data_IF_898596404938
#
_entry.id   IF_898596404938
#
_cell.length_a   1.000
_cell.length_b   1.000
_cell.length_c   1.000
_cell.angle_alpha   90.00
_cell.angle_beta   90.00
_cell.angle_gamma   90.00
#
_symmetry.space_group_name_H-M   'P 1'
#
loop_
_entity.id
_entity.type
_entity.pdbx_description
1 polymer ?
#
# COMPACT_ATOMS: atom_id res chain seq x y z
N UNK A 1 30.65 -28.59 -21.96
CA UNK A 1 29.91 -28.77 -20.61
C UNK A 1 29.20 -27.34 -20.95
N UNK A 2 27.84 -28.37 -21.28
CA UNK A 2 26.19 -27.26 -21.35
C UNK A 2 25.81 -27.46 -19.61
N UNK A 3 26.20 -25.62 -18.97
CA UNK A 3 25.26 -25.74 -18.16
C UNK A 3 23.90 -25.88 -18.15
N UNK A 4 22.87 -26.59 -18.06
CA UNK A 4 21.34 -26.43 -17.60
C UNK A 4 21.20 -25.86 -16.30
N UNK A 5 20.82 -24.40 -16.96
CA UNK A 5 20.07 -23.35 -16.38
C UNK A 5 19.09 -23.95 -16.25
N UNK A 6 18.34 -24.76 -15.12
CA UNK A 6 17.35 -24.99 -14.71
C UNK A 6 15.76 -23.70 -14.90
N UNK A 7 15.24 -23.81 -15.67
CA UNK A 7 14.31 -22.69 -15.78
C UNK A 7 13.64 -22.71 -14.87
N UNK A 8 13.84 -21.81 -14.13
CA UNK A 8 12.56 -21.88 -12.58
C UNK A 8 11.24 -22.00 -12.78
N UNK A 9 10.21 -22.59 -12.45
CA UNK A 9 8.85 -22.69 -12.74
C UNK A 9 8.22 -21.72 -12.51
N UNK A 10 7.52 -20.44 -12.88
CA UNK A 10 7.02 -19.20 -12.63
C UNK A 10 6.14 -19.62 -11.16
N UNK A 11 5.48 -20.21 -10.90
CA UNK A 11 4.68 -20.91 -9.85
C UNK A 11 5.12 -21.28 -8.79
N UNK A 12 6.52 -21.93 -9.10
CA UNK A 12 6.92 -22.18 -7.61
C UNK A 12 7.64 -21.09 -6.83
N UNK A 13 8.25 -20.14 -7.96
CA UNK A 13 8.92 -18.57 -7.65
C UNK A 13 8.07 -18.12 -7.06
N UNK A 14 6.38 -17.46 -7.51
CA UNK A 14 5.39 -16.92 -7.24
C UNK A 14 4.75 -17.75 -5.60
N UNK A 15 4.72 -18.77 -5.55
CA UNK A 15 4.33 -19.79 -4.27
C UNK A 15 5.65 -19.23 -3.29
N UNK A 16 6.69 -19.51 -3.63
CA UNK A 16 7.77 -19.39 -2.51
C UNK A 16 7.82 -17.50 -2.52
N UNK A 17 7.75 -16.88 -3.35
CA UNK A 17 7.33 -15.14 -2.55
C UNK A 17 6.44 -14.94 -1.65
N UNK A 18 5.34 -15.65 -1.75
CA UNK A 18 4.38 -15.75 -1.21
C UNK A 18 4.28 -16.20 0.13
N UNK A 19 4.67 -17.13 0.51
CA UNK A 19 4.87 -18.16 1.65
C UNK A 19 6.30 -16.96 2.28
N UNK A 20 7.14 -16.69 1.71
CA UNK A 20 7.69 -15.72 2.56
C UNK A 20 7.46 -14.15 2.94
N UNK A 21 6.75 -13.47 2.47
CA UNK A 21 5.63 -12.47 3.15
C UNK A 21 4.95 -13.06 4.39
N UNK A 22 4.43 -14.47 4.17
CA UNK A 22 3.80 -14.73 5.37
C UNK A 22 4.74 -14.87 6.57
N UNK A 23 5.60 -15.29 6.00
CA UNK A 23 6.86 -15.62 7.33
C UNK A 23 7.06 -14.31 7.80
N UNK A 24 7.18 -13.18 6.76
CA UNK A 24 7.93 -11.94 6.88
C UNK A 24 6.33 -11.19 8.27
N UNK A 25 5.56 -11.54 8.54
CA UNK A 25 4.35 -11.30 9.35
C UNK A 25 4.38 -12.16 10.60
N UNK A 26 5.30 -13.26 10.31
CA UNK A 26 4.85 -14.07 11.16
C UNK A 26 5.69 -14.09 12.10
N UNK A 27 6.75 -13.21 11.39
CA UNK A 27 8.57 -13.27 12.49
C UNK A 27 8.58 -11.63 13.16
N UNK A 28 7.05 -10.84 12.65
CA UNK A 28 7.15 -9.70 13.24
C UNK A 28 7.01 -9.43 15.02
N UNK A 29 7.18 -10.37 15.63
CA UNK A 29 6.50 -10.24 17.28
C UNK A 29 7.85 -10.45 17.15
N UNK A 30 8.53 -11.63 17.05
CA UNK A 30 10.04 -12.11 17.39
C UNK A 30 11.26 -10.79 17.40
N UNK A 31 11.23 -10.32 16.14
CA UNK A 31 11.93 -9.20 15.33
C UNK A 31 11.52 -7.86 16.48
N UNK A 32 10.43 -7.00 16.59
CA UNK A 32 10.45 -6.23 17.87
C UNK A 32 10.81 -6.21 19.14
N UNK A 33 10.00 -7.62 19.57
CA UNK A 33 10.94 -7.78 20.72
C UNK A 33 12.18 -7.62 21.21
N UNK A 34 13.18 -8.88 19.92
CA UNK A 34 14.60 -8.65 20.15
C UNK A 34 14.98 -7.28 20.47
N UNK A 35 14.80 -6.06 19.36
CA UNK A 35 14.91 -5.09 19.54
C UNK A 35 14.68 -4.06 20.23
N UNK A 36 13.49 -4.16 21.38
CA UNK A 36 13.36 -3.92 22.46
C UNK A 36 13.98 -4.26 23.62
N UNK A 37 14.51 -5.62 23.46
CA UNK A 37 15.13 -6.20 24.64
C UNK A 37 16.32 -5.51 24.67
N UNK A 38 16.85 -4.98 23.87
CA UNK A 38 18.05 -4.32 23.66
C UNK A 38 18.49 -3.12 24.14
N UNK A 39 16.95 -2.79 24.28
CA UNK A 39 16.97 -0.82 24.79
C UNK A 39 16.64 -1.49 26.79
N UNK A 40 16.58 -2.52 27.00
CA UNK A 40 16.98 -2.95 28.32
C UNK A 40 17.69 -3.14 28.57
N UNK A 41 18.68 -3.96 28.00
CA UNK A 41 19.87 -4.16 28.14
C UNK A 41 20.65 -2.49 28.24
N UNK A 42 21.03 -1.77 27.29
CA UNK A 42 21.45 -0.31 27.64
C UNK A 42 20.90 0.21 28.53
N UNK A 43 19.98 0.62 28.94
CA UNK A 43 19.48 0.74 30.08
C UNK A 43 20.25 0.74 31.25
N UNK A 44 20.38 -0.50 31.49
CA UNK A 44 20.70 -1.47 33.07
C UNK A 44 22.24 -1.08 32.98
N UNK A 45 23.21 -1.17 31.67
CA UNK A 45 24.24 -0.97 31.76
C UNK A 45 24.77 0.74 31.98
N UNK A 46 23.89 1.45 32.01
CA UNK A 46 24.00 2.87 32.66
C UNK A 46 24.57 2.87 34.30
N UNK A 47 25.02 4.48 34.14
CA UNK A 47 25.50 4.32 35.56
C UNK A 47 24.35 4.98 36.49
N UNK A 48 24.09 4.50 37.73
CA UNK A 48 23.66 4.69 38.40
C UNK A 48 22.88 6.01 38.43
N UNK A 49 23.47 6.75 38.74
CA UNK A 49 22.93 8.16 38.44
C UNK A 49 21.94 8.84 37.62
N UNK A 50 22.24 7.89 36.56
CA UNK A 50 21.66 8.27 35.06
C UNK A 50 19.90 7.40 34.67
N UNK A 51 20.25 6.11 35.35
CA UNK A 51 19.17 5.70 35.75
C UNK A 51 18.12 6.37 36.93
N UNK A 52 18.70 7.33 38.10
CA UNK A 52 17.61 7.64 38.49
C UNK A 52 17.36 9.02 37.97
N UNK A 53 17.64 9.58 37.13
CA UNK A 53 17.17 10.54 36.41
C UNK A 53 16.20 10.32 35.10
N UNK A 54 15.64 8.77 34.91
CA UNK A 54 15.14 8.32 34.04
C UNK A 54 14.29 7.19 34.43
N UNK A 55 13.44 7.24 35.60
CA UNK A 55 13.31 5.92 36.60
C UNK A 55 11.99 5.17 36.26
N UNK A 56 11.28 5.89 35.06
CA UNK A 56 10.47 5.43 34.33
C UNK A 56 10.33 5.00 32.85
N UNK A 57 11.81 4.88 32.41
CA UNK A 57 12.20 4.20 31.19
C UNK A 57 12.23 2.57 31.19
N UNK A 58 11.91 2.16 32.07
CA UNK A 58 11.68 0.39 31.76
C UNK A 58 10.34 0.25 31.59
N UNK A 59 9.50 0.98 32.61
CA UNK A 59 8.29 1.26 32.02
C UNK A 59 7.60 1.29 31.07
N UNK A 60 8.23 1.93 30.51
CA UNK A 60 8.12 2.37 28.92
C UNK A 60 8.12 1.36 28.29
N UNK A 61 9.64 0.69 28.48
CA UNK A 61 9.89 -0.63 27.66
C UNK A 61 9.13 -1.39 27.36
N UNK A 62 8.51 -1.71 28.89
CA UNK A 62 7.44 -2.48 29.01
C UNK A 62 6.02 -2.45 28.10
N UNK A 63 5.50 -1.07 28.16
CA UNK A 63 4.45 -0.73 27.46
C UNK A 63 4.81 -0.86 26.01
N UNK A 64 6.03 -0.71 25.52
CA UNK A 64 6.33 -0.70 24.18
C UNK A 64 5.88 -2.61 23.68
N UNK A 65 6.30 -3.44 24.47
CA UNK A 65 6.25 -4.56 24.20
C UNK A 65 4.45 -4.72 24.12
N UNK A 66 3.57 -4.42 25.01
CA UNK A 66 2.21 -4.67 24.89
C UNK A 66 1.63 -4.16 23.86
N UNK A 67 2.27 -2.44 23.39
CA UNK A 67 1.85 -2.46 21.82
C UNK A 67 2.11 -3.25 20.82
N UNK A 68 3.29 -4.30 20.80
CA UNK A 68 3.97 -5.08 20.05
C UNK A 68 3.14 -6.41 19.92
N UNK A 69 2.66 -6.60 21.19
CA UNK A 69 1.57 -8.04 20.85
C UNK A 69 0.41 -7.66 20.48
N UNK A 70 -0.20 -6.66 20.67
CA UNK A 70 -1.56 -5.96 20.28
C UNK A 70 -1.60 -5.64 18.40
N UNK A 71 -0.40 -5.59 18.03
CA UNK A 71 0.23 -5.13 16.79
C UNK A 71 0.57 -6.78 16.44
N UNK A 72 0.92 -8.21 17.13
CA UNK A 72 0.84 -8.70 16.52
C UNK A 72 -0.76 -9.95 16.37
N UNK A 73 -1.40 -9.52 17.25
CA UNK A 73 -2.75 -9.58 17.19
C UNK A 73 -3.67 -9.82 15.97
N UNK A 74 -3.28 -8.44 15.70
CA UNK A 74 -3.81 -8.08 14.60
C UNK A 74 -3.15 -8.79 13.33
N UNK A 75 -1.94 -8.65 13.39
CA UNK A 75 -1.41 -9.33 12.46
C UNK A 75 -1.56 -11.03 12.27
N UNK A 76 -2.02 -11.92 13.02
CA UNK A 76 -2.34 -12.80 12.68
C UNK A 76 -3.61 -13.16 12.48
N UNK A 77 -5.13 -12.15 12.14
CA UNK A 77 -5.88 -11.87 11.51
C UNK A 77 -5.13 -11.47 10.14
N UNK A 78 -5.06 -11.07 9.74
CA UNK A 78 -4.10 -10.62 8.17
C UNK A 78 -3.53 -12.15 7.96
N UNK A 79 -2.96 -12.84 8.44
CA UNK A 79 -1.85 -13.79 7.90
C UNK A 79 -3.21 -14.86 8.08
N UNK A 80 -4.17 -14.85 9.01
CA UNK A 80 -5.07 -16.53 8.94
C UNK A 80 -6.11 -15.68 7.51
N UNK A 81 -5.85 -14.55 6.92
CA UNK A 81 -6.86 -14.27 5.51
C UNK A 81 -6.15 -14.78 4.51
N UNK A 82 -4.60 -15.01 4.79
CA UNK A 82 -3.54 -15.17 3.61
C UNK A 82 -4.41 -16.36 2.82
N UNK A 83 -4.94 -17.68 3.78
CA UNK A 83 -4.99 -18.92 3.28
C UNK A 83 -5.78 -19.01 1.74
N UNK A 84 -6.79 -17.58 1.36
CA UNK A 84 -7.03 -17.24 0.24
C UNK A 84 -5.99 -17.69 -1.26
N UNK A 85 -5.06 -17.29 -0.77
CA UNK A 85 -4.07 -17.42 -1.72
C UNK A 85 -2.98 -18.43 -1.77
N UNK A 86 -3.56 -19.25 -0.94
CA UNK A 86 -3.13 -20.81 -0.68
C UNK A 86 -3.54 -22.04 -0.95
N UNK A 87 -4.51 -21.41 -1.78
CA UNK A 87 -5.46 -22.74 -2.29
C UNK A 87 -6.06 -23.48 -0.94
N UNK A 88 -6.51 -22.46 -0.06
CA UNK A 88 -7.18 -23.03 1.53
C UNK A 88 -6.24 -23.38 2.34
N UNK A 89 -4.65 -23.87 1.78
CA UNK A 89 -3.51 -24.26 3.08
C UNK A 89 -3.70 -23.49 4.33
N UNK A 90 -3.53 -24.09 5.28
CA UNK A 90 -3.21 -22.97 6.63
C UNK A 90 -1.94 -22.20 6.45
N UNK A 91 -1.53 -20.73 6.31
CA UNK A 91 -0.75 -20.29 6.09
C UNK A 91 0.42 -21.11 6.96
N UNK A 92 0.60 -21.11 8.47
CA UNK A 92 0.87 -21.48 9.25
C UNK A 92 1.99 -22.69 9.02
N UNK A 93 1.26 -23.67 8.29
CA UNK A 93 1.77 -24.74 8.04
C UNK A 93 2.51 -24.52 6.79
N UNK A 94 2.38 -24.01 6.13
CA UNK A 94 3.26 -23.24 4.96
C UNK A 94 4.51 -22.63 5.37
N UNK A 95 4.42 -21.61 6.04
CA UNK A 95 5.85 -20.95 6.92
C UNK A 95 6.37 -22.10 7.54
N UNK A 96 6.21 -23.29 8.71
CA UNK A 96 7.07 -24.24 8.67
C UNK A 96 7.67 -24.98 7.50
N UNK A 97 6.91 -25.22 6.61
CA UNK A 97 7.74 -26.07 5.52
C UNK A 97 8.99 -25.33 5.06
N UNK A 98 8.46 -23.92 4.35
CA UNK A 98 9.53 -22.98 4.08
C UNK A 98 11.06 -22.98 5.27
N UNK A 99 10.29 -22.86 6.44
CA UNK A 99 11.55 -22.57 7.69
C UNK A 99 12.47 -23.79 7.15
N UNK A 100 12.07 -25.33 7.11
CA UNK A 100 12.43 -26.11 7.08
C UNK A 100 13.67 -26.37 6.12
N UNK A 101 12.89 -26.25 4.76
CA UNK A 101 13.99 -25.41 3.86
C UNK A 101 15.03 -24.74 3.08
N UNK A 102 14.55 -23.43 4.25
CA UNK A 102 15.43 -22.51 4.17
C UNK A 102 17.14 -22.95 5.59
N UNK A 103 16.58 -23.95 6.71
CA UNK A 103 17.82 -24.01 7.16
C UNK A 103 19.07 -25.02 6.43
N UNK A 104 18.67 -25.12 5.47
CA UNK A 104 19.74 -25.82 4.18
C UNK A 104 20.82 -24.86 4.10
N UNK A 105 19.92 -23.67 3.73
CA UNK A 105 20.69 -22.16 3.10
C UNK A 105 21.05 -21.45 3.40
N UNK A 106 21.71 -21.65 4.99
CA UNK A 106 22.10 -20.44 5.78
C UNK A 106 21.56 -18.97 5.79
N UNK A 107 20.59 -18.67 4.95
CA UNK A 107 19.87 -17.47 4.37
C UNK A 107 19.06 -16.95 5.93
N UNK A 108 19.26 -15.62 6.33
CA UNK A 108 17.72 -15.64 7.66
C UNK A 108 16.50 -15.41 6.74
N UNK A 109 15.76 -16.20 7.28
CA UNK A 109 14.17 -16.08 6.81
C UNK A 109 13.80 -15.18 6.67
N UNK A 110 13.85 -13.74 7.30
CA UNK A 110 13.64 -12.69 7.21
C UNK A 110 14.70 -11.50 7.11
N UNK A 111 14.49 -10.60 6.21
CA UNK A 111 15.26 -9.51 5.83
C UNK A 111 14.74 -8.37 6.70
N UNK A 112 15.90 -7.64 7.01
CA UNK A 112 15.41 -5.87 7.34
C UNK A 112 14.33 -5.42 6.67
N UNK A 113 14.44 -5.62 5.48
CA UNK A 113 13.80 -4.95 4.51
C UNK A 113 12.63 -5.85 4.51
N UNK A 114 12.30 -7.04 4.61
CA UNK A 114 10.62 -7.58 5.00
C UNK A 114 9.88 -7.19 6.45
N UNK A 115 10.56 -6.92 7.42
CA UNK A 115 10.07 -6.38 8.28
C UNK A 115 9.45 -4.86 8.26
N UNK A 116 10.40 -3.75 7.32
CA UNK A 116 10.45 -2.29 7.09
C UNK A 116 8.89 -2.50 6.34
N UNK A 117 9.04 -3.57 5.64
CA UNK A 117 7.31 -3.94 4.50
C UNK A 117 6.02 -3.88 5.56
N UNK A 118 6.27 -4.55 6.43
CA UNK A 118 5.82 -5.40 7.86
C UNK A 118 4.85 -3.99 8.46
N UNK A 119 5.55 -3.45 8.73
CA UNK A 119 6.04 -1.80 9.20
C UNK A 119 5.10 -0.49 8.41
N UNK A 120 5.67 -0.63 7.51
CA UNK A 120 5.35 0.09 6.79
C UNK A 120 3.46 -0.43 5.82
N UNK A 121 3.14 -1.62 6.10
CA UNK A 121 1.67 -2.07 5.93
C UNK A 121 0.88 -1.64 7.29
N UNK A 122 1.61 -1.86 8.44
CA UNK A 122 0.62 -0.81 9.45
C UNK A 122 0.26 0.59 9.17
N UNK A 123 1.18 1.09 8.98
CA UNK A 123 1.42 2.88 8.78
C UNK A 123 0.08 2.72 8.00
N UNK A 124 0.11 2.10 6.36
CA UNK A 124 -0.83 2.15 5.20
C UNK A 124 -1.95 1.85 5.55
N UNK A 125 -2.41 1.28 7.11
CA UNK A 125 -4.16 1.01 7.79
C UNK A 125 -4.11 2.33 7.98
N UNK A 126 -3.42 2.81 8.97
CA UNK A 126 -3.27 4.27 9.33
C UNK A 126 -4.17 5.02 7.86
N UNK A 127 -3.10 5.69 7.26
CA UNK A 127 -3.71 6.43 6.04
C UNK A 127 -5.09 5.81 5.47
N UNK A 128 -4.76 4.54 5.20
CA UNK A 128 -6.21 4.14 4.33
C UNK A 128 -7.39 3.91 4.92
N UNK A 129 -7.39 3.21 6.37
CA UNK A 129 -8.76 2.89 6.75
C UNK A 129 -8.75 3.13 8.32
N UNK A 130 -8.25 4.76 9.03
CA UNK A 130 -8.16 5.10 9.82
C UNK A 130 -9.08 6.45 10.09
N UNK A 131 -9.51 7.23 11.04
CA UNK A 131 -9.84 8.63 10.99
C UNK A 131 -8.67 9.59 10.71
N UNK A 132 -7.46 9.01 11.29
CA UNK A 132 -6.60 9.68 11.56
C UNK A 132 -5.57 10.08 10.23
N UNK A 133 -5.76 8.93 9.18
CA UNK A 133 -5.52 8.96 7.56
C UNK A 133 -6.60 10.17 6.66
N UNK A 134 -7.27 10.68 7.40
CA UNK A 134 -8.58 11.32 6.43
C UNK A 134 -7.46 12.76 5.86
N UNK A 135 -7.04 13.39 6.77
CA UNK A 135 -6.04 14.74 6.11
C UNK A 135 -5.43 14.25 4.90
N UNK A 136 -4.38 13.26 4.89
CA UNK A 136 -3.87 12.94 3.94
C UNK A 136 -4.80 12.22 2.83
N UNK A 137 -5.54 11.26 2.73
CA UNK A 137 -6.94 10.96 2.12
C UNK A 137 -7.43 12.39 1.25
N UNK A 138 -7.70 13.56 2.64
CA UNK A 138 -8.84 14.26 1.78
C UNK A 138 -7.45 14.79 0.53
N UNK A 139 -6.34 15.55 0.86
CA UNK A 139 -5.31 15.91 0.16
C UNK A 139 -5.10 15.06 -1.27
N UNK A 140 -4.94 14.07 -1.22
CA UNK A 140 -5.28 12.81 -1.98
C UNK A 140 -6.00 12.79 -3.18
N UNK A 141 -7.24 12.20 -2.24
CA UNK A 141 -8.42 11.16 -2.84
C UNK A 141 -9.27 12.47 -3.37
N UNK A 142 -9.62 13.55 -2.53
CA UNK A 142 -10.69 14.10 -2.95
C UNK A 142 -10.13 15.16 -4.53
N UNK A 143 -9.32 15.61 -4.54
CA UNK A 143 -9.01 15.84 -6.10
C UNK A 143 -9.39 14.86 -7.03
N UNK A 144 -9.20 13.69 -7.00
CA UNK A 144 -9.54 12.58 -8.11
C UNK A 144 -10.82 12.50 -8.53
N UNK A 145 -11.42 11.99 -6.50
CA UNK A 145 -13.20 12.32 -6.96
C UNK A 145 -13.53 13.92 -7.31
N UNK A 146 -12.94 14.17 -7.40
CA UNK A 146 -13.63 15.71 -8.13
C UNK A 146 -13.86 15.77 -9.28
N UNK A 147 -12.30 15.37 -9.96
CA UNK A 147 -12.08 15.69 -11.15
C UNK A 147 -12.86 14.53 -11.69
N UNK A 148 -12.90 13.52 -11.18
CA UNK A 148 -13.85 12.32 -12.04
C UNK A 148 -15.34 12.85 -12.07
N UNK A 149 -15.90 13.45 -10.84
CA UNK A 149 -17.13 13.93 -10.66
C UNK A 149 -17.52 15.47 -12.13
N UNK A 150 -16.02 16.16 -11.82
CA UNK A 150 -16.18 16.78 -13.11
C UNK A 150 -16.56 16.87 -14.61
N UNK A 151 -15.47 15.80 -14.87
CA UNK A 151 -15.41 15.00 -16.28
C UNK A 151 -16.66 14.42 -16.65
N UNK A 152 -16.88 13.69 -15.78
CA UNK A 152 -18.26 12.72 -15.81
C UNK A 152 -20.04 13.35 -15.37
N UNK A 153 -19.82 14.53 -15.18
CA UNK A 153 -20.97 15.35 -14.94
C UNK A 153 -22.22 15.41 -15.64
N UNK A 154 -22.09 15.23 -16.79
CA UNK A 154 -22.99 14.92 -17.95
C UNK A 154 -23.72 13.82 -18.31
N UNK A 155 -23.19 12.90 -17.73
CA UNK A 155 -23.65 11.53 -17.69
C UNK A 155 -24.33 11.60 -16.64
N UNK A 156 -25.98 10.68 -16.76
CA UNK A 156 -26.97 10.60 -16.06
C UNK A 156 -26.06 9.63 -14.84
N UNK A 157 -27.10 9.84 -13.68
CA UNK A 157 -26.61 9.25 -12.51
C UNK A 157 -26.34 7.67 -12.44
N UNK A 158 -27.54 7.26 -13.25
CA UNK A 158 -27.84 5.82 -13.10
C UNK A 158 -26.66 4.75 -14.40
N UNK A 159 -26.49 6.36 -15.09
CA UNK A 159 -25.17 5.28 -16.21
C UNK A 159 -23.98 5.55 -15.52
N UNK A 160 -23.62 6.02 -14.57
CA UNK A 160 -21.99 6.44 -13.28
C UNK A 160 -21.60 4.27 -13.66
N UNK A 161 -22.35 3.47 -13.43
CA UNK A 161 -21.88 2.57 -13.15
C UNK A 161 -21.50 2.03 -14.26
N UNK A 162 -21.23 2.60 -15.37
CA UNK A 162 -20.88 2.20 -17.19
C UNK A 162 -19.18 2.90 -16.87
N UNK A 163 -19.06 3.59 -16.51
CA UNK A 163 -17.88 4.18 -16.79
C UNK A 163 -16.81 3.26 -15.59
N UNK A 164 -15.70 2.73 -15.96
CA UNK A 164 -14.88 1.84 -15.96
C UNK A 164 -13.67 2.61 -15.33
N UNK A 165 -13.07 2.23 -13.77
CA UNK A 165 -12.13 3.24 -13.39
C UNK A 165 -11.00 2.41 -12.90
N UNK A 166 -9.69 2.26 -13.79
CA UNK A 166 -8.71 1.24 -12.78
C UNK A 166 -8.16 2.50 -12.06
N UNK A 167 -7.47 2.01 -11.30
CA UNK A 167 -6.60 2.04 -10.18
C UNK A 167 -5.39 1.41 -9.81
N UNK A 168 -4.46 1.43 -10.33
CA UNK A 168 -3.46 0.86 -10.41
C UNK A 168 -2.33 0.87 -8.99
N UNK A 169 -1.49 0.26 -8.47
CA UNK A 169 -1.39 0.24 -6.66
C UNK A 169 -2.32 0.71 -5.85
N UNK A 170 -3.28 0.12 -5.85
CA UNK A 170 -4.19 0.51 -5.13
C UNK A 170 -3.89 0.32 -3.41
N UNK A 171 -2.91 -0.56 -3.01
CA UNK A 171 -2.65 -0.71 -1.76
C UNK A 171 -3.24 -1.69 -0.65
N UNK A 172 -4.14 -1.09 -0.39
CA UNK A 172 -5.52 -1.50 0.68
C UNK A 172 -6.57 -1.05 0.25
N UNK A 173 -6.35 -0.52 -1.35
CA UNK A 173 -8.04 -0.54 -2.08
C UNK A 173 -8.91 0.60 -1.40
N UNK A 174 -8.30 1.26 -0.53
CA UNK A 174 -8.97 2.61 -0.08
C UNK A 174 -9.68 3.38 -1.31
N UNK A 175 -8.52 3.91 -2.19
CA UNK A 175 -9.29 5.11 -3.00
C UNK A 175 -10.16 4.62 -4.37
N UNK A 176 -9.68 3.08 -4.24
CA UNK A 176 -10.71 2.52 -5.62
C UNK A 176 -11.75 1.91 -4.84
N UNK A 177 -12.07 1.70 -3.15
CA UNK A 177 -13.51 1.78 -2.63
C UNK A 177 -14.20 3.59 -3.02
N UNK A 178 -13.77 4.20 -2.50
CA UNK A 178 -13.95 6.06 -2.29
C UNK A 178 -14.25 6.12 -3.73
N UNK A 179 -13.72 5.93 -4.80
CA UNK A 179 -14.49 5.92 -6.14
C UNK A 179 -15.38 5.45 -6.37
N UNK A 180 -15.28 4.03 -5.96
CA UNK A 180 -17.40 3.24 -5.77
C UNK A 180 -18.33 3.37 -5.27
N UNK A 181 -17.96 4.51 -4.18
CA UNK A 181 -18.93 5.28 -3.31
C UNK A 181 -19.23 6.31 -3.78
N UNK A 182 -18.62 7.39 -4.96
CA UNK A 182 -18.51 8.40 -5.04
C UNK A 182 -19.48 9.06 -5.93
N UNK A 183 -20.63 8.36 -6.05
CA UNK A 183 -22.12 8.44 -6.77
C UNK A 183 -22.49 8.87 -5.27
N UNK A 184 -23.23 10.20 -6.08
CA UNK A 184 -24.15 11.30 -5.15
C UNK A 184 -25.09 9.70 -4.74
N UNK A 185 -26.19 10.42 -3.81
CA UNK A 185 -27.35 9.28 -3.12
C UNK A 185 -28.09 9.32 -4.33
N UNK A 186 -29.12 7.99 -4.34
CA UNK A 186 -28.48 6.93 -4.04
C UNK A 186 -27.19 6.38 -4.60
N UNK A 187 -26.76 5.58 -3.38
CA UNK A 187 -25.30 4.91 -3.68
C UNK A 187 -25.28 3.97 -4.76
N UNK A 188 -26.28 3.32 -5.57
CA UNK A 188 -26.81 2.00 -6.43
C UNK A 188 -25.74 2.81 -8.11
N UNK A 189 -25.49 4.28 -8.15
CA UNK A 189 -25.42 4.49 -9.30
C UNK A 189 -23.51 5.20 -9.15
N UNK A 190 -22.79 4.30 -8.59
CA UNK A 190 -21.78 4.79 -8.30
C UNK A 190 -20.63 4.44 -9.80
N UNK A 191 -19.55 4.54 -9.55
CA UNK A 191 -18.53 4.39 -10.94
C UNK A 191 -17.96 2.26 -10.98
N UNK A 192 -18.23 1.58 -11.56
CA UNK A 192 -17.36 0.86 -11.84
C UNK A 192 -16.10 0.76 -11.73
N UNK A 193 -15.18 0.14 -10.82
CA UNK A 193 -13.98 0.64 -10.25
C UNK A 193 -13.17 -0.95 -9.57
N UNK A 194 -12.15 -0.94 -10.18
CA UNK A 194 -10.59 -1.91 -10.42
C UNK A 194 -9.77 -1.46 -9.65
N UNK A 195 -8.75 -1.85 -8.52
CA UNK A 195 -8.25 -2.06 -8.14
C UNK A 195 -7.07 -2.90 -8.51
N UNK A 196 -5.69 -2.57 -8.80
CA UNK A 196 -4.55 -3.84 -8.48
C UNK A 196 -3.42 -3.50 -8.05
N UNK A 197 -3.16 -4.67 -7.69
CA UNK A 197 -1.58 -4.46 -6.62
C UNK A 197 -0.87 -5.67 -6.26
N UNK A 198 0.13 -5.14 -6.69
CA UNK A 198 1.14 -6.17 -6.93
C UNK A 198 1.82 -7.01 -5.66
N UNK A 199 1.87 -6.11 -4.60
CA UNK A 199 2.55 -6.51 -3.60
C UNK A 199 1.77 -7.38 -2.40
N UNK A 200 2.06 -8.40 -2.07
CA UNK A 200 1.45 -9.74 -0.95
C UNK A 200 1.37 -8.98 0.54
N UNK A 201 2.01 -7.94 0.42
CA UNK A 201 1.97 -7.75 1.70
C UNK A 201 1.00 -6.50 1.79
N UNK A 202 0.70 -5.89 0.58
CA UNK A 202 -0.89 -5.33 0.64
C UNK A 202 -1.88 -6.38 0.12
N UNK A 203 -1.53 -7.11 -0.68
CA UNK A 203 -2.55 -7.85 -0.97
C UNK A 203 -3.48 -8.70 -0.04
N UNK A 204 -2.85 -8.98 1.06
CA UNK A 204 -3.34 -9.91 2.25
C UNK A 204 -4.09 -8.76 3.36
N UNK A 205 -3.09 -7.17 3.44
CA UNK A 205 -3.73 -6.60 4.39
C UNK A 205 -5.30 -6.13 3.86
N UNK A 206 -4.92 -6.03 2.44
CA UNK A 206 -6.38 -5.92 1.49
C UNK A 206 -7.28 -6.73 1.53
N UNK A 207 -7.33 -7.95 1.21
CA UNK A 207 -8.20 -8.89 1.14
C UNK A 207 -8.95 -8.76 2.51
N UNK A 208 -8.05 -8.39 4.07
CA UNK A 208 -8.47 -8.59 5.42
C UNK A 208 -9.40 -7.39 5.43
N UNK A 209 -8.98 -6.38 5.14
CA UNK A 209 -9.85 -5.04 5.35
C UNK A 209 -11.00 -4.83 4.67
N UNK A 210 -10.99 -5.52 3.78
CA UNK A 210 -12.02 -5.44 2.47
C UNK A 210 -13.28 -6.70 3.00
N UNK A 211 -12.70 -7.77 3.28
CA UNK A 211 -13.96 -8.99 3.49
C UNK A 211 -13.55 -9.30 4.84
N UNK A 212 -12.96 -9.37 5.64
CA UNK A 212 -13.31 -10.28 6.92
C UNK A 212 -13.71 -9.19 8.16
N UNK A 213 -13.81 -7.67 8.11
CA UNK A 213 -14.41 -6.42 8.98
C UNK A 213 -15.63 -6.25 9.18
N UNK A 214 -16.14 -6.43 10.69
CA UNK A 214 -17.31 -6.95 10.88
C UNK A 214 -18.05 -5.60 11.50
N UNK A 215 -17.12 -3.98 12.10
CA UNK A 215 -17.66 -3.17 12.57
C UNK A 215 -16.37 -2.13 12.55
N UNK A 216 -16.76 -0.92 12.46
CA UNK A 216 -16.42 0.21 12.30
C UNK A 216 -15.38 0.44 13.48
N UNK A 217 -13.74 0.36 13.95
CA UNK A 217 -13.12 0.48 14.53
C UNK A 217 -12.80 -0.66 15.96
N UNK A 218 -13.13 -2.28 14.64
CA UNK A 218 -12.71 -3.15 15.30
C UNK A 218 -11.29 -3.70 16.01
N UNK A 219 -10.47 -3.02 15.56
CA UNK A 219 -9.36 -3.51 15.96
C UNK A 219 -8.58 -2.07 16.39
N UNK A 220 -7.34 -2.35 17.67
CA UNK A 220 -6.57 -1.11 17.53
C UNK A 220 -5.26 -1.69 16.57
N UNK A 221 -4.19 -0.25 16.45
CA UNK A 221 -3.00 -0.52 15.96
C UNK A 221 -2.18 0.12 16.67
N UNK A 222 -0.51 0.15 16.58
CA UNK A 222 0.09 0.78 17.23
C UNK A 222 1.29 1.02 16.19
N UNK A 223 1.08 1.67 15.12
CA UNK A 223 1.70 2.08 14.18
C UNK A 223 2.96 3.06 14.22
N UNK A 224 3.65 3.43 15.45
CA UNK A 224 4.69 4.40 15.86
C UNK A 224 5.39 3.77 16.91
N UNK A 225 4.93 2.59 17.14
CA UNK A 225 5.67 2.00 18.47
C UNK A 225 6.63 1.90 18.26
N UNK A 226 7.65 1.47 16.65
CA UNK A 226 8.75 1.04 16.33
C UNK A 226 9.95 2.03 16.48
N UNK A 227 9.28 3.65 16.07
CA UNK A 227 9.91 4.90 16.44
C UNK A 227 10.67 5.60 17.91
N UNK A 228 11.44 5.49 17.85
CA UNK A 228 12.62 5.94 19.36
C UNK A 228 12.83 7.31 18.71
N UNK A 229 12.91 7.78 17.85
CA UNK A 229 13.46 9.29 17.21
C UNK A 229 12.19 10.02 17.08
N UNK A 230 12.87 11.41 17.15
CA UNK A 230 11.67 12.55 16.86
C UNK A 230 10.51 12.22 17.32
N UNK A 231 10.29 11.55 18.75
CA UNK A 231 9.25 11.40 19.15
C UNK A 231 8.83 12.92 20.20
N UNK A 232 7.51 13.31 19.89
CA UNK A 232 7.14 14.11 21.26
C UNK A 232 7.25 14.06 22.43
N UNK A 233 6.30 12.85 22.79
CA UNK A 233 5.81 12.08 23.71
C UNK A 233 5.40 10.73 23.67
N UNK A 234 5.56 10.39 24.93
CA UNK A 234 5.50 8.48 24.83
C UNK A 234 4.13 8.49 24.67
N UNK A 235 3.33 9.16 25.24
CA UNK A 235 1.65 8.94 24.20
C UNK A 235 1.49 8.78 22.97
N UNK A 236 1.82 9.49 22.36
CA UNK A 236 2.43 9.73 20.67
C UNK A 236 2.60 8.77 20.13
N UNK A 237 3.67 8.09 20.76
CA UNK A 237 4.39 6.71 20.32
C UNK A 237 3.90 5.79 20.30
N UNK A 238 2.84 4.97 21.73
CA UNK A 238 2.21 3.73 22.54
C UNK A 238 0.56 4.40 22.23
N UNK A 239 0.03 5.69 21.21
CA UNK A 239 -1.08 5.81 21.09
C UNK A 239 -2.02 4.73 20.20
N UNK A 240 -3.20 4.09 20.80
CA UNK A 240 -3.31 3.37 19.77
C UNK A 240 -4.34 3.75 17.99
N UNK A 241 -4.08 3.49 17.31
CA UNK A 241 -5.24 3.91 15.86
C UNK A 241 -6.41 2.86 16.05
N UNK A 242 -7.07 3.43 15.61
CA UNK A 242 -8.70 2.28 15.50
C UNK A 242 -9.03 2.41 14.06
N UNK A 243 -8.81 1.20 13.22
CA UNK A 243 -9.49 0.54 12.59
C UNK A 243 -10.12 -0.32 12.21
N UNK A 244 -11.58 -0.80 11.07
CA UNK A 244 -11.58 0.53 10.13
C UNK A 244 -12.46 1.82 10.28
N UNK A 245 -12.22 2.90 9.83
CA UNK A 245 -13.35 4.11 9.93
C UNK A 245 -14.54 3.89 9.49
N UNK A 246 -14.50 2.91 8.38
CA UNK A 246 -15.85 2.36 7.77
C UNK A 246 -15.85 1.10 7.73
N UNK A 247 -16.86 0.50 7.34
CA UNK A 247 -16.93 -0.90 6.64
C UNK A 247 -16.94 -0.98 5.10
N UNK A 248 -15.67 -1.74 4.38
CA UNK A 248 -16.20 -2.07 3.15
C UNK A 248 -17.92 -2.79 2.58
N UNK A 249 -18.06 -3.07 3.67
CA UNK A 249 -19.28 -3.74 3.19
C UNK A 249 -20.59 -2.72 2.98
N UNK A 250 -20.07 -1.55 3.34
CA UNK A 250 -21.37 -0.30 3.10
C UNK A 250 -21.99 -0.34 2.28
N UNK A 251 -20.96 -1.05 0.82
CA UNK A 251 -20.61 -0.31 -0.33
C UNK A 251 -22.04 -0.74 -1.10
N UNK A 252 -23.39 -0.63 -1.88
CA UNK A 252 -24.29 -1.71 -2.41
C UNK A 252 -23.35 -2.62 -3.06
N UNK A 253 -24.11 -4.11 -2.57
CA UNK A 253 -23.59 -4.93 -3.75
C UNK A 253 -24.02 -4.88 -5.52
N UNK A 254 -24.45 -3.92 -5.84
CA UNK A 254 -25.11 -3.20 -7.18
C UNK A 254 -24.01 -2.60 -7.66
N UNK A 255 -22.76 -2.21 -6.83
CA UNK A 255 -21.82 -1.46 -7.03
C UNK A 255 -20.72 -2.34 -7.79
N UNK A 256 -19.89 -2.06 -8.75
CA UNK A 256 -18.90 -2.64 -9.35
C UNK A 256 -17.77 -3.04 -8.86
N UNK A 257 -17.15 -3.72 -8.12
CA UNK A 257 -16.00 -3.17 -6.79
C UNK A 257 -15.21 -4.27 -6.84
N UNK A 258 -13.77 -4.16 -7.79
CA UNK A 258 -12.86 -5.33 -7.21
C UNK A 258 -11.20 -5.32 -7.14
N UNK A 259 -10.62 -5.95 -6.99
CA UNK A 259 -9.07 -5.92 -6.84
C UNK A 259 -8.80 -7.01 -7.31
N UNK A 260 -7.75 -6.68 -8.08
CA UNK A 260 -7.15 -7.90 -8.84
C UNK A 260 -5.25 -7.91 -8.27
N UNK A 261 -4.75 -8.91 -8.23
CA UNK A 261 -3.43 -8.96 -7.96
C UNK A 261 -2.82 -9.49 -9.63
N UNK A 262 -1.75 -8.77 -9.03
CA UNK A 262 -0.24 -8.93 -10.30
C UNK A 262 0.34 -7.98 -10.21
N UNK A 263 1.24 -8.21 -11.39
CA UNK A 263 2.06 -6.75 -12.02
C UNK A 263 1.22 -5.88 -12.73
N UNK A 264 1.19 -4.61 -12.91
CA UNK A 264 0.90 -3.78 -14.11
C UNK A 264 0.72 -4.13 -15.36
N UNK A 265 2.03 -4.47 -15.52
CA UNK A 265 2.28 -4.39 -16.98
C UNK A 265 1.57 -5.77 -17.49
N UNK A 266 2.00 -6.64 -16.44
CA UNK A 266 1.78 -7.91 -17.42
C UNK A 266 0.31 -8.25 -17.68
N UNK A 267 -0.28 -7.62 -16.41
CA UNK A 267 -1.98 -7.80 -16.54
C UNK A 267 -2.27 -6.53 -17.47
N UNK A 268 -2.60 -5.30 -17.34
CA UNK A 268 -2.67 -4.55 -18.08
C UNK A 268 -2.39 -4.28 -19.57
N UNK A 269 -1.19 -4.83 -19.56
CA UNK A 269 -0.34 -4.37 -20.94
C UNK A 269 -1.31 -5.81 -21.94
N UNK A 270 -1.75 -6.64 -21.43
CA UNK A 270 -2.50 -7.67 -22.23
C UNK A 270 -3.45 -7.35 -23.17
N UNK A 271 -3.61 -8.09 -23.93
CA UNK A 271 -4.93 -7.27 -25.70
C UNK A 271 -6.25 -7.03 -25.33
N UNK A 272 -6.78 -8.19 -24.28
CA UNK A 272 -7.84 -7.89 -23.52
C UNK A 272 -8.47 -6.72 -22.87
N UNK A 273 -7.11 -6.11 -22.11
CA UNK A 273 -7.59 -4.29 -21.24
C UNK A 273 -6.94 -3.70 -22.55
N UNK A 274 -6.92 -4.06 -23.80
CA UNK A 274 -6.84 -2.87 -24.70
C UNK A 274 -8.01 -1.87 -24.90
N UNK A 275 -7.98 -0.84 -24.80
CA UNK A 275 -9.43 0.47 -25.07
C UNK A 275 -10.37 0.02 -24.14
N UNK A 276 -10.04 -0.76 -23.07
CA UNK A 276 -11.25 -1.30 -21.88
C UNK A 276 -11.62 -0.27 -21.10
N UNK A 277 -10.84 0.87 -20.28
CA UNK A 277 -11.05 1.42 -19.12
C UNK A 277 -11.02 3.24 -19.71
N UNK A 278 -12.72 4.14 -19.44
CA UNK A 278 -12.44 5.31 -19.28
C UNK A 278 -11.81 6.13 -18.57
N UNK A 279 -11.15 5.89 -17.30
CA UNK A 279 -10.14 6.23 -16.54
C UNK A 279 -9.10 5.45 -16.30
N UNK A 280 -7.67 5.75 -16.07
CA UNK A 280 -7.00 5.00 -14.92
C UNK A 280 -6.34 6.50 -14.28
N UNK A 281 -6.48 5.80 -13.10
CA UNK A 281 -6.09 6.41 -12.04
C UNK A 281 -5.08 6.23 -11.06
N UNK A 282 -3.65 7.22 -11.17
CA UNK A 282 -2.81 6.93 -10.78
C UNK A 282 -2.11 7.61 -9.39
N UNK A 283 -1.97 7.07 -8.13
CA UNK A 283 -1.97 7.86 -7.16
C UNK A 283 -0.43 7.38 -6.19
N UNK A 284 0.12 7.69 -6.30
CA UNK A 284 1.68 7.44 -5.09
C UNK A 284 2.35 6.45 -6.61
N UNK A 285 1.77 6.26 -7.77
CA UNK A 285 1.62 5.12 -8.83
C UNK A 285 3.14 4.91 -9.88
N UNK A 286 3.35 6.29 -10.09
CA UNK A 286 4.20 6.31 -11.45
C UNK A 286 5.44 6.04 -11.21
N UNK A 287 6.13 6.62 -10.07
CA UNK A 287 7.38 6.10 -9.29
C UNK A 287 7.85 5.01 -8.50
N UNK A 288 6.93 4.02 -8.83
CA UNK A 288 7.03 2.51 -8.60
C UNK A 288 7.36 2.02 -9.99
N UNK A 289 7.37 2.40 -10.93
CA UNK A 289 7.80 1.65 -12.10
C UNK A 289 9.29 1.55 -12.35
N UNK A 290 10.22 0.59 -12.67
CA UNK A 290 11.25 0.51 -12.92
C UNK A 290 11.55 1.19 -14.86
N UNK A 291 10.71 1.23 -15.15
CA UNK A 291 10.60 2.18 -16.32
C UNK A 291 9.17 2.60 -16.63
N UNK A 292 9.21 4.06 -15.98
CA UNK A 292 8.07 5.05 -16.26
C UNK A 292 7.28 4.87 -17.13
N UNK A 293 7.99 5.49 -18.28
CA UNK A 293 7.53 5.24 -19.74
C UNK A 293 6.75 4.08 -20.15
N UNK A 294 7.28 2.54 -20.01
CA UNK A 294 6.31 1.65 -20.14
C UNK A 294 5.08 1.36 -19.25
N UNK A 295 4.78 2.00 -18.16
CA UNK A 295 3.92 2.22 -17.12
C UNK A 295 2.57 3.57 -18.59
N UNK A 296 3.38 4.49 -18.63
CA UNK A 296 2.64 5.45 -19.20
C UNK A 296 1.89 5.29 -20.69
N UNK A 297 3.02 3.73 -21.16
CA UNK A 297 2.38 3.27 -22.97
C UNK A 297 1.20 2.39 -22.55
N UNK A 298 1.32 1.56 -21.00
CA UNK A 298 0.40 0.88 -20.86
C UNK A 298 -1.36 1.48 -20.40
N UNK A 299 -1.04 2.78 -19.74
CA UNK A 299 -1.97 3.16 -19.35
C UNK A 299 -2.61 3.80 -20.53
N UNK A 300 -1.76 4.64 -21.68
CA UNK A 300 -2.17 5.02 -22.87
C UNK A 300 -3.17 3.67 -23.64
N UNK A 301 -2.26 2.77 -23.71
CA UNK A 301 -3.02 1.19 -24.24
C UNK A 301 -4.87 0.72 -23.50
N UNK A 302 -4.72 1.03 -22.18
CA UNK A 302 -5.48 0.46 -21.63
C UNK A 302 -6.76 1.38 -21.71
N UNK A 303 -6.67 2.56 -21.73
CA UNK A 303 -7.85 3.21 -21.95
C UNK A 303 -8.44 3.77 -23.26
N UNK A 304 -9.53 3.73 -23.79
CA UNK A 304 -10.33 3.92 -24.53
C UNK A 304 -10.32 5.22 -25.18
N UNK A 305 -10.51 5.40 -26.74
CA UNK A 305 -10.19 6.63 -27.14
C UNK A 305 -10.68 8.07 -26.16
N UNK A 306 -10.00 9.02 -26.33
CA UNK A 306 -11.03 10.15 -25.47
C UNK A 306 -10.66 10.06 -23.74
N UNK A 307 -10.78 8.40 -23.62
CA UNK A 307 -10.39 8.27 -21.90
C UNK A 307 -9.85 8.78 -21.38
N UNK A 308 -9.56 9.05 -19.91
CA UNK A 308 -8.76 9.81 -19.12
C UNK A 308 -7.74 9.25 -18.33
N UNK A 309 -6.68 10.21 -17.67
CA UNK A 309 -5.83 9.44 -16.88
C UNK A 309 -5.52 10.78 -16.27
N UNK A 310 -6.20 10.39 -14.90
CA UNK A 310 -5.93 11.44 -13.71
C UNK A 310 -4.77 11.07 -12.86
N UNK A 311 -3.70 11.77 -12.42
CA UNK A 311 -2.37 11.56 -11.64
C UNK A 311 -2.53 12.51 -10.47
N UNK A 312 -2.03 12.26 -9.02
CA UNK A 312 -1.63 12.72 -8.18
C UNK A 312 -0.17 11.75 -7.71
N UNK A 313 1.00 12.38 -7.17
CA UNK A 313 2.20 11.80 -6.85
C UNK A 313 3.06 11.74 -6.79
N UNK A 314 4.30 12.31 -6.19
CA UNK A 314 5.61 12.97 -6.43
C UNK A 314 5.93 12.12 -7.46
N UNK A 315 7.71 12.04 -7.65
CA UNK A 315 8.65 11.23 -8.44
C UNK A 315 9.77 10.69 -7.67
N UNK A 316 9.28 10.09 -6.47
CA UNK A 316 10.50 9.28 -5.69
C UNK A 316 10.36 8.23 -6.19
N UNK A 317 11.57 8.13 -7.48
CA UNK A 317 11.57 6.59 -8.09
C UNK A 317 12.20 5.62 -7.09
N UNK A 318 11.14 3.98 -6.51
CA UNK A 318 11.65 2.90 -5.97
C UNK A 318 12.98 2.75 -6.31
N UNK A 319 13.63 2.41 -7.52
CA UNK A 319 14.97 1.96 -7.94
C UNK A 319 15.81 2.98 -8.43
N UNK A 320 15.84 3.87 -8.16
CA UNK A 320 17.00 4.95 -7.76
C UNK A 320 18.29 4.46 -7.55
N UNK A 321 18.67 4.27 -6.22
CA UNK A 321 19.26 3.23 -5.75
C UNK A 321 19.77 2.16 -5.46
N UNK A 322 18.96 1.02 -6.38
CA UNK A 322 18.82 -0.77 -7.15
C UNK A 322 20.02 -0.99 -7.01
N UNK A 323 21.03 -1.39 -5.88
CA UNK A 323 22.08 -2.56 -5.51
C UNK A 323 21.55 -3.91 -7.03
N UNK A 324 20.33 -4.31 -6.50
CA UNK A 324 19.95 -5.82 -7.80
C UNK A 324 20.39 -6.05 -8.76
N UNK A 325 20.73 -4.58 -9.37
CA UNK A 325 20.86 -4.91 -11.52
C UNK A 325 19.53 -4.43 -11.52
N UNK A 326 18.41 -4.12 -11.20
CA UNK A 326 17.66 -3.61 -11.76
C UNK A 326 18.04 -2.20 -12.85
N UNK A 327 17.30 -1.86 -13.83
CA UNK A 327 17.20 -0.54 -14.34
C UNK A 327 16.38 0.08 -13.76
N UNK A 328 16.62 1.14 -13.72
CA UNK A 328 15.81 2.31 -13.49
C UNK A 328 15.94 3.63 -14.34
N UNK A 329 14.76 4.22 -14.52
CA UNK A 329 14.44 5.51 -15.39
C UNK A 329 13.98 6.65 -14.52
N UNK A 330 15.53 7.35 -14.53
CA UNK A 330 14.65 8.62 -13.62
C UNK A 330 14.73 10.09 -14.50
N UNK A 331 13.44 10.20 -14.88
CA UNK A 331 12.84 11.51 -15.40
C UNK A 331 12.14 12.70 -14.79
N UNK A 332 12.44 13.85 -15.33
CA UNK A 332 11.88 14.82 -14.32
C UNK A 332 10.49 15.09 -14.94
N UNK A 333 9.85 15.97 -13.61
CA UNK A 333 8.56 16.52 -13.74
C UNK A 333 8.00 16.95 -15.66
N UNK A 334 8.70 17.76 -16.09
CA UNK A 334 8.64 18.23 -17.41
C UNK A 334 8.95 17.15 -18.44
N UNK A 335 9.89 16.05 -18.18
CA UNK A 335 10.68 14.95 -19.03
C UNK A 335 9.03 14.24 -19.07
N UNK A 336 8.97 13.50 -17.88
CA UNK A 336 7.25 12.84 -17.74
C UNK A 336 6.49 13.57 -18.72
N UNK A 337 6.17 14.50 -18.47
CA UNK A 337 4.97 15.66 -19.35
C UNK A 337 5.18 15.55 -20.42
N UNK A 338 6.39 15.70 -20.81
CA UNK A 338 6.94 15.65 -22.40
C UNK A 338 6.94 14.39 -23.33
N UNK A 339 7.55 13.28 -22.71
CA UNK A 339 7.04 11.52 -23.48
C UNK A 339 5.32 11.54 -23.04
N UNK A 340 4.24 11.75 -21.95
CA UNK A 340 3.16 11.78 -22.21
C UNK A 340 2.58 12.34 -23.50
N UNK A 341 3.06 13.43 -23.35
CA UNK A 341 2.38 14.18 -25.18
C UNK A 341 2.58 13.54 -25.84
N UNK A 342 4.00 12.72 -26.40
CA UNK A 342 4.54 12.16 -27.36
C UNK A 342 3.72 10.71 -27.65
N UNK A 343 3.44 10.05 -26.35
CA UNK A 343 2.32 8.88 -25.95
C UNK A 343 1.42 9.11 -26.99
N UNK A 344 0.49 10.19 -26.66
CA UNK A 344 -0.88 10.79 -27.40
C UNK A 344 -1.87 11.20 -26.20
N UNK A 345 -0.86 11.88 -25.24
CA UNK A 345 -2.02 12.25 -23.82
C UNK A 345 -1.87 14.14 -24.14
N UNK A 346 -3.08 14.87 -23.98
CA UNK A 346 -3.42 15.94 -23.96
C UNK A 346 -3.91 16.29 -22.46
N UNK A 347 -2.41 17.12 -21.88
CA UNK A 347 -2.85 17.83 -20.62
C UNK A 347 -4.11 18.69 -20.85
N UNK A 348 -5.16 18.46 -19.75
CA UNK A 348 -6.13 19.56 -19.43
C UNK A 348 -6.44 20.07 -18.30
N UNK A 349 -5.87 19.33 -16.86
CA UNK A 349 -5.57 20.11 -15.68
C UNK A 349 -4.43 19.81 -15.31
N UNK A 350 -3.29 21.12 -14.58
CA UNK A 350 -2.23 20.76 -13.84
C UNK A 350 -2.18 21.35 -12.75
N UNK A 351 -2.16 20.77 -11.81
CA UNK A 351 -2.06 21.78 -10.49
C UNK A 351 -0.51 20.97 -9.67
N UNK A 352 -0.41 20.91 -8.18
CA UNK A 352 0.86 20.85 -7.48
C UNK A 352 0.12 21.14 -6.26
N UNK A 353 0.04 19.66 -5.06
CA UNK A 353 -1.08 19.10 -4.19
C UNK A 353 0.26 18.95 -2.86
N UNK A 354 0.69 19.77 -2.18
CA UNK A 354 1.48 19.08 -1.25
C UNK A 354 0.53 18.45 -0.18
N UNK A 355 1.08 17.42 0.16
CA UNK A 355 0.60 16.22 1.11
C UNK A 355 1.96 15.76 2.23
N UNK A 356 1.74 14.88 3.01
CA UNK A 356 2.23 13.54 3.81
C UNK A 356 1.96 12.36 3.41
N UNK A 357 3.26 11.39 3.34
CA UNK A 357 2.23 10.00 3.20
C UNK A 357 2.59 9.09 4.10
N UNK A 358 1.71 8.41 5.01
CA UNK A 358 1.69 7.60 5.70
C UNK A 358 2.63 7.92 7.22
N UNK A 359 2.44 9.54 7.06
CA UNK A 359 3.10 10.14 8.13
C UNK A 359 2.80 10.09 9.24
N UNK A 360 3.56 9.91 10.97
CA UNK A 360 3.06 10.31 12.24
C UNK A 360 2.77 11.88 12.38
N UNK A 361 1.38 12.16 12.68
CA UNK A 361 1.25 13.70 12.82
C UNK A 361 1.51 14.47 13.23
N UNK A 362 2.11 13.76 14.74
CA UNK A 362 2.59 14.35 16.02
C UNK A 362 3.81 14.02 16.13
N UNK A 363 4.47 13.53 15.22
CA UNK A 363 6.14 13.58 14.92
C UNK A 363 6.55 14.67 14.56
N UNK A 364 8.61 14.90 15.34
CA UNK A 364 9.13 15.92 15.26
C UNK A 364 9.23 16.07 14.09
N UNK A 365 9.69 15.03 13.22
CA UNK A 365 10.17 14.84 11.65
C UNK A 365 8.74 14.40 10.72
N UNK A 366 8.58 15.63 9.37
CA UNK A 366 7.55 15.01 8.47
C UNK A 366 8.12 15.17 7.56
N UNK A 367 7.88 14.36 5.84
CA UNK A 367 8.12 14.78 5.05
C UNK A 367 7.07 14.86 4.27
N UNK A 368 7.17 15.75 3.62
CA UNK A 368 6.04 16.86 2.58
C UNK A 368 6.21 16.86 1.10
N UNK A 369 5.62 16.26 0.75
CA UNK A 369 5.42 15.67 -0.76
C UNK A 369 4.69 16.72 -1.47
N UNK A 370 5.51 17.55 -2.48
CA UNK A 370 4.63 18.10 -3.34
C UNK A 370 4.57 17.84 -4.28
N UNK A 371 3.21 16.94 -4.79
CA UNK A 371 2.93 16.06 -5.45
C UNK A 371 1.96 16.99 -6.80
N UNK A 372 2.87 16.12 -8.16
CA UNK A 372 1.73 16.62 -9.49
C UNK A 372 0.37 16.22 -9.48
N UNK A 373 -0.09 16.80 -9.60
CA UNK A 373 -1.72 16.50 -9.97
C UNK A 373 -1.96 16.94 -11.34
N UNK A 374 -2.40 16.14 -12.26
CA UNK A 374 -3.20 16.34 -13.39
C UNK A 374 -4.21 15.34 -14.14
N UNK A 375 -5.10 15.98 -15.28
CA UNK A 375 -5.94 15.04 -16.09
C UNK A 375 -5.58 15.38 -17.22
N UNK A 376 -5.20 14.71 -17.93
CA UNK A 376 -4.78 14.09 -19.62
C UNK A 376 -6.10 13.38 -20.16
N UNK A 377 -5.69 13.33 -21.31
CA UNK A 377 -6.72 13.00 -22.23
C UNK A 377 -5.97 11.93 -23.50
N UNK A 378 -6.58 11.10 -23.37
CA UNK A 378 -5.50 10.13 -24.78
C UNK A 378 -6.53 10.62 -25.98
N UNK A 379 -5.64 10.85 -27.04
CA UNK A 379 -6.00 11.86 -28.30
C UNK A 379 -5.86 10.20 -29.39
#
# INVERSE_FOLDING_TARGET
>A
MHHHETAHDPTQSEQFHLVKVITAFAYYRRHALNHNHRRRRDYLALPEHHKQLIPDYLHKVDNVDKCIEENMNFIRHIVKSASMFLDGQDPMTAVSQHQQQQKQTNKPPVTPMDMDKVRSTLKQFVRDWSMEGEAERKATYDPIVQALNNIFKDIPIEKRGDVRVLVPGAGLGRLAFDIAKAGKLPLQYSFSCQGNEFSYYMLFASHFVLNRLKKPQEHSIFPFVHSFSNIQSDENQLRPVKIPDMLPSDLPSTVDFSMVAGDFIEVYGAQEHKGAWDVVVTCFFLDTAKNIIEYMEVIHKALKPNGVWINIGPLLYHFEDSTSGDSSIELSLDQVKEVAKKIGFEFKQQDMVSTTYTSNPDGMLKYVYNCAFWTAVKL
#
